data_IF_146612138192
#
_entry.id   IF_146612138192
#
_cell.length_a   1.000
_cell.length_b   1.000
_cell.length_c   1.000
_cell.angle_alpha   90.00
_cell.angle_beta   90.00
_cell.angle_gamma   90.00
#
_symmetry.space_group_name_H-M   'P 1'
#
loop_
_entity.id
_entity.type
_entity.pdbx_description
1 polymer ?
#
# COMPACT_ATOMS: atom_id res chain seq x y z
N UNK A 1 3.51 -19.50 -7.25
CA UNK A 1 3.31 -18.80 -5.77
C UNK A 1 2.53 -17.43 -6.41
N UNK A 2 1.27 -17.78 -5.75
CA UNK A 2 0.51 -16.75 -5.44
C UNK A 2 0.85 -15.63 -4.33
N UNK A 3 0.78 -14.33 -4.65
CA UNK A 3 1.40 -13.49 -4.11
C UNK A 3 0.13 -12.17 -3.36
N UNK A 4 0.06 -12.06 -2.21
CA UNK A 4 -0.40 -10.51 -2.43
C UNK A 4 0.49 -9.30 -1.64
N UNK A 5 -0.26 -8.19 -2.03
CA UNK A 5 0.46 -7.18 -1.53
C UNK A 5 -0.10 -6.38 -0.21
N UNK A 6 0.55 -6.58 1.17
CA UNK A 6 0.17 -5.95 1.74
C UNK A 6 0.84 -4.46 2.01
N UNK A 7 -0.18 -3.48 2.99
CA UNK A 7 0.44 -2.20 3.27
C UNK A 7 -0.14 -1.93 4.67
N UNK A 8 0.60 -1.56 5.40
CA UNK A 8 0.82 -1.46 7.14
C UNK A 8 0.68 0.38 7.20
N UNK A 9 0.13 1.23 7.28
CA UNK A 9 0.33 2.29 7.67
C UNK A 9 0.88 2.69 9.11
N UNK A 10 1.87 3.41 9.46
CA UNK A 10 2.54 3.80 10.53
C UNK A 10 2.79 5.46 10.13
N UNK A 11 2.88 5.93 11.52
CA UNK A 11 3.89 7.13 12.01
C UNK A 11 5.37 6.90 12.06
N UNK A 12 6.33 7.85 11.19
CA UNK A 12 7.71 8.28 11.49
C UNK A 12 8.46 7.36 12.62
N UNK A 13 7.96 8.37 13.74
CA UNK A 13 8.17 8.12 14.98
C UNK A 13 8.10 6.27 15.49
N UNK A 14 7.22 5.88 14.77
CA UNK A 14 7.01 4.35 15.24
C UNK A 14 7.53 3.17 14.10
N UNK A 15 8.09 3.97 13.37
CA UNK A 15 8.90 3.13 12.16
C UNK A 15 9.37 1.95 12.19
N UNK A 16 10.43 2.12 13.00
CA UNK A 16 11.41 1.03 13.40
C UNK A 16 9.84 -0.51 13.89
N UNK A 17 9.77 0.22 15.07
CA UNK A 17 8.30 -1.04 15.86
C UNK A 17 7.60 -1.40 14.55
N UNK A 18 7.06 -1.17 13.72
CA UNK A 18 5.96 -0.94 12.66
C UNK A 18 7.08 -2.00 11.79
N UNK A 19 8.19 -2.03 11.31
CA UNK A 19 8.99 -2.66 10.44
C UNK A 19 9.26 -4.28 10.87
N UNK A 20 9.60 -4.10 12.44
CA UNK A 20 9.77 -5.33 13.76
C UNK A 20 8.77 -6.39 13.06
N UNK A 21 7.23 -5.71 13.19
CA UNK A 21 6.15 -6.52 13.59
C UNK A 21 5.96 -7.28 12.36
N UNK A 22 6.15 -6.25 11.23
CA UNK A 22 6.18 -6.72 10.00
C UNK A 22 6.59 -7.92 9.55
N UNK A 23 8.24 -7.94 10.19
CA UNK A 23 8.85 -8.79 9.51
C UNK A 23 8.55 -10.01 11.08
N UNK A 24 8.12 -10.25 11.86
CA UNK A 24 7.90 -10.88 12.31
C UNK A 24 6.62 -11.78 12.66
N UNK A 25 5.86 -11.31 11.82
CA UNK A 25 4.63 -12.19 11.49
C UNK A 25 4.11 -12.07 10.33
N UNK A 26 5.09 -12.09 9.23
CA UNK A 26 5.03 -12.48 7.70
C UNK A 26 6.07 -12.91 7.03
N UNK A 27 5.88 -14.27 6.83
CA UNK A 27 7.16 -14.48 5.11
C UNK A 27 7.22 -13.26 3.90
N UNK A 28 7.86 -12.56 4.19
CA UNK A 28 8.22 -11.34 3.09
C UNK A 28 8.72 -11.58 1.87
N UNK A 29 7.61 -12.03 0.71
CA UNK A 29 8.12 -12.20 -0.43
C UNK A 29 9.13 -11.11 -0.89
N UNK A 30 10.09 -11.51 -1.60
CA UNK A 30 11.50 -10.62 -2.39
C UNK A 30 12.42 -10.17 -1.10
N UNK A 31 12.03 -10.28 0.14
CA UNK A 31 12.94 -9.55 1.16
C UNK A 31 13.12 -7.84 1.22
N UNK A 32 12.18 -7.36 0.69
CA UNK A 32 11.55 -5.58 0.38
C UNK A 32 10.42 -5.67 0.85
N UNK A 33 10.63 -4.42 1.91
CA UNK A 33 9.41 -3.42 2.24
C UNK A 33 9.68 -1.87 1.25
N UNK A 34 8.70 -1.81 0.68
CA UNK A 34 8.67 -0.45 0.21
C UNK A 34 8.30 0.49 0.74
N UNK A 35 8.41 1.73 1.51
CA UNK A 35 7.90 2.56 2.30
C UNK A 35 8.03 3.53 1.44
N UNK A 36 6.72 4.35 1.63
CA UNK A 36 6.23 5.82 0.98
C UNK A 36 6.00 6.67 2.53
N UNK A 37 6.70 7.77 1.97
CA UNK A 37 6.10 8.86 2.72
C UNK A 37 4.51 9.75 1.98
N UNK A 38 3.43 9.80 2.94
CA UNK A 38 2.66 10.69 2.50
C UNK A 38 3.04 12.26 2.30
N UNK A 39 2.54 13.03 0.75
CA UNK A 39 3.31 14.16 0.46
C UNK A 39 2.33 15.19 0.99
N UNK A 40 1.33 15.12 1.42
CA UNK A 40 -0.03 15.72 2.43
C UNK A 40 0.34 16.15 3.79
N UNK A 41 1.12 14.25 4.19
CA UNK A 41 1.46 14.53 5.74
C UNK A 41 3.16 13.68 5.70
N UNK A 42 3.83 14.50 6.13
CA UNK A 42 5.31 13.82 6.36
C UNK A 42 5.21 13.10 7.78
N UNK A 43 4.80 13.10 8.82
CA UNK A 43 4.71 12.42 9.43
C UNK A 43 3.67 10.68 9.13
N UNK A 44 3.42 10.39 8.38
CA UNK A 44 2.91 9.45 8.13
C UNK A 44 3.91 8.57 6.71
N UNK A 45 3.84 7.20 7.25
CA UNK A 45 4.53 6.67 6.09
C UNK A 45 3.41 5.17 5.74
N UNK A 46 3.97 4.66 4.89
CA UNK A 46 2.75 3.59 4.12
C UNK A 46 3.72 2.36 4.04
N UNK A 47 3.78 1.40 4.67
CA UNK A 47 4.76 0.07 4.77
C UNK A 47 4.13 -0.87 3.55
N UNK A 48 4.95 -1.38 2.51
CA UNK A 48 4.00 -1.94 1.26
C UNK A 48 4.88 -3.24 1.42
N UNK A 49 4.59 -4.57 1.35
CA UNK A 49 5.34 -5.83 1.30
C UNK A 49 4.20 -6.71 0.32
N UNK A 50 4.83 -7.65 -0.14
CA UNK A 50 3.89 -9.02 -0.73
C UNK A 50 4.40 -9.77 0.35
N UNK A 51 3.14 -10.44 0.59
CA UNK A 51 3.49 -11.98 1.42
C UNK A 51 3.08 -13.28 0.47
N UNK A 52 2.91 -14.45 0.98
CA UNK A 52 2.62 -15.71 0.70
C UNK A 52 0.89 -15.63 0.33
N UNK A 53 0.12 -15.80 -0.64
CA UNK A 53 -1.32 -15.63 -0.29
C UNK A 53 -1.52 -17.27 0.58
N UNK A 54 -2.21 -16.67 1.25
CA UNK A 54 -3.17 -17.82 2.18
C UNK A 54 -4.37 -17.28 2.38
N UNK A 55 -5.27 -18.76 2.14
CA UNK A 55 -7.10 -18.03 2.09
C UNK A 55 -7.47 -18.12 3.15
N UNK A 56 -6.65 -18.68 4.47
CA UNK A 56 -6.92 -18.59 5.96
C UNK A 56 -6.07 -17.26 6.85
N UNK A 57 -5.65 -16.61 6.12
CA UNK A 57 -4.96 -15.40 6.38
C UNK A 57 -5.46 -14.19 7.32
N UNK A 58 -6.08 -14.77 8.66
CA UNK A 58 -5.72 -13.64 9.20
C UNK A 58 -5.07 -12.48 9.63
N UNK A 59 -5.99 -11.06 9.25
CA UNK A 59 -4.95 -10.23 9.66
C UNK A 59 -4.21 -9.69 10.95
N UNK A 60 -3.30 -10.25 11.26
CA UNK A 60 -3.03 -10.05 12.54
C UNK A 60 -2.05 -8.77 12.94
N UNK A 61 -1.50 -7.90 11.72
CA UNK A 61 -1.37 -6.50 12.08
C UNK A 61 -2.42 -5.34 11.87
N UNK A 62 -2.39 -4.61 13.05
CA UNK A 62 -2.95 -3.65 13.21
C UNK A 62 -3.05 -2.42 11.86
N UNK A 63 -3.94 -1.68 11.74
CA UNK A 63 -3.62 -0.50 10.30
C UNK A 63 -2.77 -1.29 8.81
N UNK A 64 -3.40 -2.77 8.62
CA UNK A 64 -2.62 -3.09 7.33
C UNK A 64 -4.05 -3.38 6.33
N UNK A 65 -3.92 -3.43 5.37
CA UNK A 65 -4.90 -3.55 4.40
C UNK A 65 -4.24 -4.36 3.08
N UNK A 66 -4.92 -4.74 2.38
CA UNK A 66 -4.26 -5.56 0.86
C UNK A 66 -4.77 -4.72 0.08
N UNK A 67 -3.90 -3.98 -1.00
CA UNK A 67 -3.72 -3.41 -2.01
C UNK A 67 -3.35 -4.13 -3.20
N UNK A 68 -4.01 -3.53 -4.30
CA UNK A 68 -3.08 -3.47 -5.37
C UNK A 68 -2.32 -2.41 -6.37
N UNK A 69 -1.68 -3.05 -7.43
CA UNK A 69 -0.91 -1.71 -7.95
C UNK A 69 -0.80 -1.53 -9.58
N UNK A 70 -0.70 -0.99 -10.05
CA UNK A 70 -0.78 -0.43 -11.36
C UNK A 70 0.81 -0.04 -11.53
N UNK A 71 1.69 -0.74 -11.98
CA UNK A 71 2.87 -1.03 -11.75
C UNK A 71 3.48 0.21 -12.61
N UNK A 72 3.22 0.68 -13.99
CA UNK A 72 3.86 1.41 -14.71
C UNK A 72 3.88 2.99 -14.02
N UNK A 73 2.78 3.26 -13.32
CA UNK A 73 2.28 4.65 -12.43
C UNK A 73 2.74 4.90 -11.22
N UNK A 74 3.18 3.05 -10.85
CA UNK A 74 3.56 3.53 -9.73
C UNK A 74 2.13 3.85 -8.31
N UNK A 75 0.59 3.23 -8.85
CA UNK A 75 -0.15 3.77 -8.56
C UNK A 75 -1.05 2.43 -7.12
N UNK A 76 -0.65 2.93 -6.14
CA UNK A 76 -1.38 1.66 -4.91
C UNK A 76 -3.04 1.76 -5.00
N UNK A 77 -4.01 0.89 -4.88
CA UNK A 77 -5.68 0.63 -4.81
C UNK A 77 -5.87 -0.12 -4.09
N UNK A 78 -6.88 0.20 -3.40
CA UNK A 78 -8.34 -0.84 -3.05
C UNK A 78 -9.12 -0.98 -4.21
N UNK A 79 -9.61 -2.03 -4.08
CA UNK A 79 -10.67 -2.67 -5.10
C UNK A 79 -11.76 -1.97 -4.75
N UNK A 80 -12.07 -1.41 -3.75
CA UNK A 80 -13.14 -0.09 -3.26
C UNK A 80 -12.32 1.19 -3.69
N UNK A 81 -11.21 1.55 -3.96
CA UNK A 81 -10.96 2.78 -4.18
C UNK A 81 -11.04 2.83 -5.90
N UNK A 82 -10.68 1.80 -6.51
CA UNK A 82 -10.68 1.75 -8.01
C UNK A 82 -12.50 1.41 -8.19
N UNK A 83 -13.17 1.23 -7.86
CA UNK A 83 -14.94 0.87 -8.10
C UNK A 83 -14.82 2.46 -7.88
N UNK A 84 -15.06 3.44 -6.86
CA UNK A 84 -15.02 4.38 -6.68
C UNK A 84 -14.82 5.26 -7.57
N UNK A 85 -13.46 5.45 -8.10
CA UNK A 85 -12.93 5.80 -8.94
C UNK A 85 -13.71 5.73 -10.23
N UNK A 86 -13.74 4.71 -10.74
CA UNK A 86 -14.96 4.13 -12.20
C UNK A 86 -15.78 4.94 -11.59
N UNK A 87 -16.74 4.85 -10.74
CA UNK A 87 -17.64 5.63 -11.04
C UNK A 87 -17.98 6.92 -10.94
N UNK A 88 -16.79 7.75 -10.33
CA UNK A 88 -16.38 9.00 -10.58
C UNK A 88 -16.09 9.63 -12.12
N UNK A 89 -15.77 8.69 -12.43
CA UNK A 89 -15.11 9.20 -14.37
C UNK A 89 -16.39 8.45 -15.09
N UNK A 90 -17.16 7.34 -14.50
CA UNK A 90 -18.01 7.06 -15.33
C UNK A 90 -19.59 7.68 -15.21
N UNK A 91 -19.78 8.56 -14.98
CA UNK A 91 -21.09 9.57 -14.65
C UNK A 91 -21.57 8.78 -13.96
N UNK A 92 -21.17 7.74 -12.33
CA UNK A 92 -21.82 7.39 -11.25
C UNK A 92 -22.18 5.41 -11.85
N UNK A 93 -21.55 4.95 -13.08
CA UNK A 93 -21.71 3.66 -13.62
C UNK A 93 -20.75 2.86 -13.09
N UNK A 94 -20.60 1.75 -12.39
CA UNK A 94 -19.94 0.95 -12.11
C UNK A 94 -19.59 -0.37 -13.60
N UNK A 95 -18.55 0.43 -14.40
CA UNK A 95 -18.07 -0.62 -15.65
C UNK A 95 -16.65 -0.90 -15.24
N UNK A 96 -16.41 -2.31 -15.22
CA UNK A 96 -15.42 -2.56 -14.51
C UNK A 96 -13.67 -2.62 -15.83
N UNK A 97 -14.72 -2.55 -17.17
CA UNK A 97 -13.98 -2.80 -18.52
C UNK A 97 -13.19 -1.10 -18.96
N UNK A 98 -14.25 0.07 -18.12
CA UNK A 98 -13.90 1.32 -17.89
C UNK A 98 -12.19 1.45 -18.41
N UNK A 99 -11.73 2.38 -19.26
CA UNK A 99 -10.39 2.59 -19.62
C UNK A 99 -9.79 3.61 -18.19
N UNK A 100 -8.92 3.61 -17.42
CA UNK A 100 -8.78 4.47 -16.52
C UNK A 100 -6.88 4.86 -17.06
N UNK A 101 -7.09 6.41 -17.19
CA UNK A 101 -5.80 7.08 -17.49
C UNK A 101 -5.17 7.19 -16.45
N UNK A 102 -4.45 6.09 -15.89
CA UNK A 102 -3.46 6.01 -14.69
C UNK A 102 -2.31 7.31 -14.27
N UNK A 103 -2.11 7.94 -15.56
CA UNK A 103 -0.75 8.62 -15.71
C UNK A 103 -1.53 9.89 -14.40
N UNK A 104 -2.84 10.31 -14.21
CA UNK A 104 -3.38 11.17 -13.46
C UNK A 104 -3.64 11.15 -12.06
N UNK A 105 -2.60 9.50 -11.69
CA UNK A 105 -3.18 9.05 -10.43
C UNK A 105 -1.94 8.19 -9.92
N UNK A 106 -0.53 8.99 -10.87
CA UNK A 106 0.91 8.33 -10.80
C UNK A 106 1.65 8.93 -9.48
N UNK A 107 2.19 8.09 -8.73
CA UNK A 107 2.69 8.01 -7.14
C UNK A 107 1.16 8.48 -6.30
N UNK A 108 0.55 7.48 -6.29
CA UNK A 108 -0.32 8.30 -5.67
C UNK A 108 -0.99 6.65 -5.17
N UNK A 109 -1.37 7.05 -3.65
CA UNK A 109 -2.57 5.88 -2.83
C UNK A 109 -3.43 6.10 -2.82
N UNK A 110 -4.37 5.30 -3.66
CA UNK A 110 -5.91 5.49 -3.86
C UNK A 110 -6.64 4.47 -2.95
N UNK A 111 -7.56 4.70 -1.81
CA UNK A 111 -8.05 4.87 -0.85
C UNK A 111 -9.92 5.16 -1.13
N UNK A 112 -10.67 4.71 -0.27
CA UNK A 112 -11.68 4.94 -0.09
C UNK A 112 -12.45 5.61 1.62
N UNK A 113 -12.43 6.63 1.88
CA UNK A 113 -13.27 6.35 3.15
C UNK A 113 -14.60 7.09 3.46
N UNK A 114 -15.20 7.55 4.37
CA UNK A 114 -16.31 8.62 4.57
C UNK A 114 -16.66 9.50 3.46
N UNK A 115 -16.00 10.29 3.23
CA UNK A 115 -15.78 11.41 2.48
C UNK A 115 -16.11 10.79 0.80
N UNK A 116 -15.77 9.97 0.38
CA UNK A 116 -15.40 9.34 -1.05
C UNK A 116 -13.77 8.93 -1.24
N UNK A 117 -13.70 9.15 -2.34
CA UNK A 117 -11.96 9.18 -2.65
C UNK A 117 -11.30 9.46 -2.37
N UNK A 118 -10.03 9.32 -1.76
CA UNK A 118 -8.89 9.86 -0.86
C UNK A 118 -7.64 9.31 -1.77
N UNK A 119 -7.12 10.35 -2.59
CA UNK A 119 -5.86 10.61 -3.52
C UNK A 119 -4.82 10.95 -2.38
N UNK A 120 -3.82 9.80 -1.92
CA UNK A 120 -2.68 10.01 -1.19
C UNK A 120 -1.71 10.12 -2.04
N UNK A 121 -0.76 11.56 -2.36
CA UNK A 121 0.29 11.09 -2.87
C UNK A 121 1.49 10.97 -2.49
N UNK A 122 2.50 10.04 -3.01
CA UNK A 122 3.44 9.09 -1.75
C UNK A 122 4.85 9.62 -3.04
N UNK A 123 5.70 9.38 -2.31
CA UNK A 123 7.28 9.35 -2.69
C UNK A 123 7.89 8.58 -1.48
N UNK A 124 9.03 8.00 -2.60
CA UNK A 124 9.98 6.46 -1.78
C UNK A 124 10.66 6.95 -0.76
N UNK A 125 10.08 6.90 0.29
CA UNK A 125 10.97 7.28 1.64
C UNK A 125 12.25 6.39 2.10
N UNK A 126 11.90 5.08 1.98
CA UNK A 126 13.16 4.10 1.99
C UNK A 126 12.80 2.79 1.03
N UNK A 127 13.55 2.08 0.92
CA UNK A 127 13.61 0.67 0.73
C UNK A 127 14.25 0.14 1.81
N UNK A 128 13.24 -1.23 2.34
CA UNK A 128 13.94 -2.12 3.74
C UNK A 128 14.23 -3.70 3.17
N UNK A 129 15.66 -3.88 3.14
CA UNK A 129 15.96 -4.93 2.82
C UNK A 129 16.16 -5.98 4.61
N UNK A 130 14.78 -6.69 4.51
CA UNK A 130 14.39 -7.71 5.84
C UNK A 130 15.58 -8.50 6.11
N UNK A 131 16.69 -8.85 5.00
CA UNK A 131 18.40 -9.86 5.55
C UNK A 131 19.15 -8.92 6.46
N UNK A 132 18.86 -7.69 6.06
CA UNK A 132 20.02 -6.88 6.51
C UNK A 132 19.15 -5.65 7.72
N UNK A 133 17.92 -5.68 8.29
CA UNK A 133 17.36 -5.07 9.09
C UNK A 133 17.69 -4.82 10.36
N UNK A 134 17.98 -5.71 11.04
CA UNK A 134 18.81 -5.87 12.25
C UNK A 134 20.27 -4.91 12.25
N UNK A 135 20.82 -4.46 11.24
CA UNK A 135 21.84 -3.66 11.12
C UNK A 135 21.61 -2.20 10.52
N UNK A 136 20.05 -2.33 10.06
CA UNK A 136 20.50 -1.17 10.09
C UNK A 136 19.47 -0.04 11.01
N UNK A 137 19.17 -0.49 12.13
CA UNK A 137 18.77 0.11 13.28
C UNK A 137 19.27 1.06 13.78
N UNK A 138 20.58 1.56 13.45
CA UNK A 138 21.65 2.18 13.89
C UNK A 138 21.13 3.59 14.09
#
# INVERSE_FOLDING_TARGET
>A
MKTQLLCTFTKRNKFYETVDIIIECNDIVFDKIYVFQNEKDYHQLICTYNVEYDEDFMQGIPDTISLHRKKNTNTLYTINALNDLIRELNDGKLDKTFPIHWENYKNCLLLTNEDGLNKIPTRIYTIVNVETWDKDKK
#
